data_IF_887961778830
#
_entry.id   IF_887961778830
#
_cell.length_a   1.000
_cell.length_b   1.000
_cell.length_c   1.000
_cell.angle_alpha   90.00
_cell.angle_beta   90.00
_cell.angle_gamma   90.00
#
_symmetry.space_group_name_H-M   'P 1'
#
loop_
_entity.id
_entity.type
_entity.pdbx_description
1 polymer ?
#
# COMPACT_ATOMS: atom_id res chain seq x y z
N UNK A 1 31.19 20.69 11.93
CA UNK A 1 30.42 20.80 9.99
C UNK A 1 29.67 20.07 10.47
N UNK A 2 28.36 19.86 10.50
CA UNK A 2 27.73 18.91 10.82
C UNK A 2 27.02 18.86 9.27
N UNK A 3 26.85 17.74 8.85
CA UNK A 3 26.25 17.06 7.01
C UNK A 3 24.60 16.93 7.98
N UNK A 4 23.50 17.50 7.55
CA UNK A 4 22.32 17.29 7.78
C UNK A 4 22.13 16.67 6.69
N UNK A 5 21.94 15.39 6.57
CA UNK A 5 21.64 14.52 5.19
C UNK A 5 20.34 14.74 5.83
N UNK A 6 19.90 15.82 4.78
CA UNK A 6 18.23 15.72 4.18
C UNK A 6 17.55 14.70 3.53
N UNK A 7 17.14 13.75 4.49
CA UNK A 7 16.50 12.74 3.49
C UNK A 7 15.09 13.05 2.93
N UNK A 8 15.70 13.65 1.53
CA UNK A 8 14.13 13.74 0.90
C UNK A 8 13.12 12.87 0.80
N UNK A 9 12.04 13.51 1.68
CA UNK A 9 11.00 12.64 1.75
C UNK A 9 10.37 12.42 0.92
N UNK A 10 10.49 12.04 -0.66
CA UNK A 10 9.90 11.24 -1.68
C UNK A 10 8.79 10.82 -1.48
N UNK A 11 7.57 11.89 -2.18
CA UNK A 11 6.55 11.39 -1.64
C UNK A 11 5.83 10.28 -2.20
N UNK A 12 5.78 9.17 -1.65
CA UNK A 12 5.17 8.19 -2.16
C UNK A 12 4.68 8.12 -3.35
N UNK A 13 5.53 7.57 -4.67
CA UNK A 13 4.55 7.58 -5.64
C UNK A 13 3.65 6.21 -5.31
N UNK A 14 2.68 5.84 -6.55
CA UNK A 14 1.48 5.20 -6.57
C UNK A 14 1.88 3.62 -6.74
N UNK A 15 3.31 3.14 -7.40
CA UNK A 15 4.23 2.13 -8.31
C UNK A 15 4.85 2.87 -8.42
N UNK A 16 6.54 1.96 -7.84
CA UNK A 16 7.78 1.92 -8.08
C UNK A 16 8.63 0.81 -8.51
N UNK A 17 8.54 1.22 -10.04
CA UNK A 17 9.27 0.13 -10.88
C UNK A 17 10.47 -0.67 -10.02
N UNK A 18 11.31 0.72 -9.88
CA UNK A 18 12.74 -0.39 -9.90
C UNK A 18 12.47 -1.33 -8.72
N UNK A 19 11.31 -1.09 -7.23
CA UNK A 19 11.15 -2.02 -6.27
C UNK A 19 11.02 -3.12 -6.93
N UNK A 20 9.90 -3.11 -8.07
CA UNK A 20 8.69 -4.19 -8.66
C UNK A 20 10.23 -5.23 -9.27
N UNK A 21 11.08 -4.65 -9.97
CA UNK A 21 12.07 -4.90 -10.92
C UNK A 21 12.77 -6.11 -9.37
N UNK A 22 13.54 -5.20 -9.12
CA UNK A 22 14.40 -5.75 -8.25
C UNK A 22 13.74 -7.05 -6.97
N UNK A 23 12.88 -6.78 -6.64
CA UNK A 23 12.07 -7.79 -6.22
C UNK A 23 11.78 -9.43 -7.19
N UNK A 24 11.71 -9.15 -8.86
CA UNK A 24 11.60 -10.00 -9.37
C UNK A 24 12.84 -10.19 -10.15
N UNK A 25 14.35 -9.87 -9.53
CA UNK A 25 15.31 -10.34 -10.05
C UNK A 25 15.82 -9.56 -11.93
N UNK A 26 15.16 -8.57 -12.04
CA UNK A 26 14.78 -8.05 -13.38
C UNK A 26 14.07 -8.48 -14.52
N UNK A 27 13.55 -9.44 -13.78
CA UNK A 27 12.53 -10.50 -14.86
C UNK A 27 11.31 -9.37 -14.74
N UNK A 28 11.00 -8.95 -16.67
CA UNK A 28 9.98 -7.92 -16.47
C UNK A 28 8.27 -8.74 -16.93
N UNK A 29 8.51 -9.76 -17.16
CA UNK A 29 7.48 -10.78 -16.92
C UNK A 29 7.02 -11.52 -15.58
N UNK A 30 7.59 -11.36 -14.86
CA UNK A 30 7.53 -11.65 -13.28
C UNK A 30 6.65 -10.06 -12.70
N UNK A 31 8.07 -9.33 -12.80
CA UNK A 31 7.84 -8.16 -12.44
C UNK A 31 5.89 -7.62 -13.07
N UNK A 32 5.68 -8.13 -13.94
CA UNK A 32 4.22 -7.93 -14.79
C UNK A 32 3.39 -8.90 -14.04
N UNK A 33 3.81 -10.15 -13.82
CA UNK A 33 2.96 -10.72 -13.47
C UNK A 33 2.37 -10.99 -11.77
N UNK A 34 3.40 -10.61 -10.97
CA UNK A 34 3.31 -9.91 -9.41
C UNK A 34 2.43 -8.64 -9.71
N UNK A 35 2.53 -7.83 -10.45
CA UNK A 35 1.94 -6.50 -10.25
C UNK A 35 0.05 -7.03 -10.63
N UNK A 36 -0.33 -7.57 -11.60
CA UNK A 36 -1.35 -8.45 -12.13
C UNK A 36 -2.06 -8.83 -10.78
N UNK A 37 -1.16 -10.43 -10.49
CA UNK A 37 -1.99 -10.76 -9.15
C UNK A 37 -1.99 -10.19 -8.12
N UNK A 38 -0.84 -9.08 -8.06
CA UNK A 38 -1.47 -8.05 -6.57
C UNK A 38 -2.80 -6.87 -7.34
N UNK A 39 -2.98 -6.44 -8.07
CA UNK A 39 -4.23 -5.65 -8.90
C UNK A 39 -4.91 -6.36 -8.28
N UNK A 40 -5.43 -7.49 -9.19
CA UNK A 40 -6.38 -8.58 -8.45
C UNK A 40 -6.62 -8.48 -6.93
N UNK A 41 -5.73 -8.57 -6.13
CA UNK A 41 -5.88 -8.99 -4.59
C UNK A 41 -6.51 -7.29 -4.07
N UNK A 42 -5.86 -6.12 -4.62
CA UNK A 42 -6.23 -4.95 -4.44
C UNK A 42 -7.89 -4.68 -4.29
N UNK A 43 -8.11 -5.21 -5.86
CA UNK A 43 -9.64 -5.24 -6.07
C UNK A 43 -10.49 -5.98 -4.33
N UNK A 44 -10.34 -6.97 -4.62
CA UNK A 44 -10.76 -8.11 -3.43
C UNK A 44 -10.81 -7.20 -2.16
N UNK A 45 -9.39 -6.94 -1.61
CA UNK A 45 -9.18 -6.02 -0.46
C UNK A 45 -9.95 -4.56 -0.07
N UNK A 46 -10.20 -3.53 -1.31
CA UNK A 46 -10.67 -2.56 -1.41
C UNK A 46 -12.29 -2.84 -1.20
N UNK A 47 -12.80 -3.84 -2.31
CA UNK A 47 -14.23 -4.30 -1.73
C UNK A 47 -14.55 -4.44 -0.50
N UNK A 48 -13.74 -5.67 0.17
CA UNK A 48 -13.99 -5.84 1.77
C UNK A 48 -13.92 -5.04 2.62
N UNK A 49 -12.90 -4.01 2.60
CA UNK A 49 -12.71 -2.75 3.48
C UNK A 49 -13.94 -1.79 3.29
N UNK A 50 -14.35 -1.85 2.20
CA UNK A 50 -15.92 -0.40 2.19
C UNK A 50 -16.95 -1.27 2.02
N UNK A 51 -16.96 -2.61 2.35
CA UNK A 51 -18.28 -3.36 2.96
C UNK A 51 -18.14 -3.63 4.81
N UNK A 52 -16.90 -3.54 5.31
CA UNK A 52 -16.73 -3.86 6.38
C UNK A 52 -16.37 -2.57 7.56
N UNK A 53 -16.51 -0.93 6.71
CA UNK A 53 -15.95 -0.33 7.20
C UNK A 53 -16.75 0.34 8.78
N UNK A 54 -17.93 -0.33 8.55
CA UNK A 54 -18.89 -0.37 9.85
C UNK A 54 -18.64 -1.62 10.93
N UNK A 55 -18.01 -2.06 10.82
CA UNK A 55 -17.77 -3.51 11.60
C UNK A 55 -16.64 -3.61 12.14
N UNK A 56 -15.86 -3.07 11.17
CA UNK A 56 -14.09 -2.76 11.64
C UNK A 56 -13.34 -2.30 13.02
N UNK A 57 -14.28 -1.51 13.73
CA UNK A 57 -14.11 -1.06 15.01
C UNK A 57 -14.11 -2.42 15.91
N UNK A 58 -14.91 -2.84 15.55
CA UNK A 58 -15.00 -4.70 16.73
C UNK A 58 -13.94 -5.34 16.74
N UNK A 59 -13.24 -6.03 15.62
CA UNK A 59 -12.38 -6.82 15.41
C UNK A 59 -10.99 -6.55 15.22
N UNK A 60 -9.93 -5.31 16.00
CA UNK A 60 -8.54 -4.36 15.62
C UNK A 60 -7.65 -5.79 15.14
N UNK A 61 -7.63 -7.08 15.84
CA UNK A 61 -6.60 -7.89 15.40
C UNK A 61 -6.59 -8.83 14.36
N UNK A 62 -7.70 -8.81 13.52
CA UNK A 62 -8.07 -9.25 12.19
C UNK A 62 -8.05 -8.05 11.53
N UNK A 63 -8.33 -6.84 11.94
CA UNK A 63 -7.59 -5.65 10.52
C UNK A 63 -6.23 -5.40 10.66
N UNK A 64 -5.53 -5.65 11.79
CA UNK A 64 -3.76 -5.41 11.93
C UNK A 64 -3.19 -6.20 11.06
N UNK A 65 -3.86 -8.27 11.80
CA UNK A 65 -3.42 -8.87 10.85
C UNK A 65 -3.43 -8.59 9.06
N UNK A 66 -5.04 -8.52 8.73
CA UNK A 66 -5.14 -7.93 7.22
C UNK A 66 -4.15 -6.34 6.23
N UNK A 67 -4.28 -5.96 7.29
CA UNK A 67 -3.09 -4.79 7.27
C UNK A 67 -1.55 -5.00 6.60
N UNK A 68 -1.38 -5.52 8.03
CA UNK A 68 0.15 -6.31 8.06
C UNK A 68 0.48 -6.98 6.58
N UNK A 69 -0.65 -8.23 6.04
CA UNK A 69 0.04 -8.55 5.08
C UNK A 69 0.07 -7.86 3.68
N UNK A 70 -1.02 -6.82 3.72
CA UNK A 70 -1.34 -5.78 2.79
C UNK A 70 -0.14 -4.78 2.65
N UNK A 71 0.39 -4.74 3.72
CA UNK A 71 1.70 -3.90 3.29
C UNK A 71 3.14 -4.51 3.32
N UNK A 72 3.38 -5.97 3.45
CA UNK A 72 4.55 -6.94 3.05
C UNK A 72 4.08 -6.92 1.28
N UNK A 73 2.88 -7.36 1.32
CA UNK A 73 2.48 -7.57 -0.34
C UNK A 73 2.72 -6.22 -1.35
N UNK A 74 2.38 -5.34 -0.26
CA UNK A 74 2.39 -4.33 -1.24
C UNK A 74 3.89 -3.33 -1.75
N UNK A 75 4.66 -3.63 -0.68
CA UNK A 75 6.34 -3.47 -0.31
C UNK A 75 7.12 -3.98 -1.36
N UNK A 76 6.40 -5.56 -1.57
CA UNK A 76 7.41 -6.36 -2.39
C UNK A 76 6.89 -6.35 -3.76
N UNK A 77 5.94 -5.94 -4.20
CA UNK A 77 5.55 -5.43 -5.42
C UNK A 77 6.08 -3.81 -5.89
N UNK A 78 5.98 -3.21 -4.89
CA UNK A 78 6.29 -2.17 -5.37
C UNK A 78 5.15 -1.00 -5.64
N UNK A 79 3.98 -0.67 -4.68
CA UNK A 79 2.73 -0.90 -4.52
C UNK A 79 3.23 0.19 -3.04
N UNK A 80 4.11 1.21 -3.66
CA UNK A 80 4.87 1.84 -2.61
C UNK A 80 3.46 2.84 -1.43
N UNK A 81 2.89 3.44 -2.08
CA UNK A 81 1.47 4.61 -1.58
C UNK A 81 0.76 3.61 -0.77
N UNK A 82 0.88 2.22 -1.25
CA UNK A 82 -1.04 1.39 -0.75
C UNK A 82 0.33 0.70 1.13
N UNK A 83 1.61 0.61 1.04
CA UNK A 83 2.74 -0.31 1.69
C UNK A 83 2.55 0.99 3.04
N UNK A 84 3.25 2.33 2.73
CA UNK A 84 3.15 3.31 3.25
C UNK A 84 1.58 3.62 4.12
N UNK A 85 0.50 3.52 3.08
CA UNK A 85 -1.00 3.76 3.96
C UNK A 85 -1.26 2.59 5.14
N UNK A 86 -0.67 1.37 4.59
CA UNK A 86 -0.95 0.42 5.41
C UNK A 86 0.11 0.78 6.60
N UNK A 87 1.24 0.52 6.59
CA UNK A 87 2.01 0.81 7.55
C UNK A 87 1.73 1.91 8.88
N UNK A 88 0.92 3.21 8.18
CA UNK A 88 0.53 4.15 8.98
C UNK A 88 -0.96 3.43 9.92
N UNK A 89 -1.65 2.90 9.13
CA UNK A 89 -2.72 2.16 9.97
C UNK A 89 -2.31 1.03 10.78
N UNK A 90 -1.40 0.24 10.76
CA UNK A 90 -0.72 -0.97 11.34
C UNK A 90 -0.26 0.08 12.45
N UNK A 91 0.28 1.53 12.29
CA UNK A 91 0.99 1.72 13.49
C UNK A 91 -0.51 2.75 14.73
N UNK A 92 -1.15 3.04 13.74
CA UNK A 92 -2.71 3.75 14.22
C UNK A 92 -3.16 2.71 15.50
N UNK A 93 -3.03 1.80 14.98
CA UNK A 93 -3.66 0.22 15.53
C UNK A 93 -3.15 -0.50 16.44
N UNK A 94 -1.46 -0.23 16.76
CA UNK A 94 -0.59 -0.38 18.23
C UNK A 94 -0.61 0.94 19.27
N UNK A 95 -0.72 1.86 18.52
CA UNK A 95 -0.09 3.05 19.47
C UNK A 95 -1.94 3.81 20.13
N UNK A 96 -3.39 3.18 19.02
CA UNK A 96 -4.41 3.64 19.83
C UNK A 96 -5.05 2.65 21.00
N UNK A 97 -5.03 3.49 21.89
CA UNK A 97 -5.21 2.46 23.50
C UNK A 97 -6.41 2.58 23.50
N UNK A 98 -7.67 3.69 22.91
CA UNK A 98 -9.07 3.72 22.46
C UNK A 98 -9.60 5.31 22.33
N UNK A 99 -8.67 5.95 22.11
CA UNK A 99 -9.04 7.62 21.67
C UNK A 99 -8.87 8.30 20.31
N UNK A 100 -8.32 7.57 19.78
CA UNK A 100 -7.93 8.20 18.10
C UNK A 100 -9.27 7.65 17.20
N UNK A 101 -9.81 8.63 16.45
CA UNK A 101 -10.74 7.43 15.00
C UNK A 101 -9.68 6.84 14.22
N UNK A 102 -9.95 5.91 13.87
CA UNK A 102 -8.96 4.71 13.01
C UNK A 102 -9.45 5.14 11.69
N UNK A 103 -11.10 5.97 11.62
CA UNK A 103 -11.77 6.14 9.75
C UNK A 103 -10.69 7.16 9.18
N UNK A 104 -10.11 7.97 9.61
CA UNK A 104 -9.43 8.82 8.56
C UNK A 104 -8.37 8.22 7.88
N UNK A 105 -7.39 7.35 9.09
CA UNK A 105 -6.27 6.31 8.54
C UNK A 105 -6.49 5.35 7.50
N UNK A 106 -8.12 4.75 7.80
CA UNK A 106 -8.25 3.83 6.79
C UNK A 106 -9.01 4.28 5.62
N UNK A 107 -9.51 5.30 5.51
CA UNK A 107 -9.90 6.15 4.33
C UNK A 107 -8.28 6.43 3.53
N UNK A 108 -7.66 7.08 4.48
CA UNK A 108 -6.25 7.43 2.90
C UNK A 108 -5.76 5.74 3.11
N UNK A 109 -5.74 4.38 3.31
CA UNK A 109 -5.45 3.01 2.84
C UNK A 109 -6.33 2.67 1.69
N UNK A 110 -7.58 3.41 1.90
CA UNK A 110 -8.97 2.61 0.64
C UNK A 110 -8.25 3.72 -0.44
N UNK A 111 -8.49 5.21 -0.12
CA UNK A 111 -7.70 5.81 -1.42
C UNK A 111 -6.70 5.78 -2.17
N UNK A 112 -5.36 5.05 -1.01
CA UNK A 112 -4.14 4.25 -1.92
C UNK A 112 -4.66 3.01 -2.61
N UNK A 113 -5.52 2.36 -2.64
CA UNK A 113 -5.85 1.30 -3.00
C UNK A 113 -6.50 1.19 -4.14
N UNK A 114 -7.44 2.63 -4.32
CA UNK A 114 -8.27 3.03 -5.41
C UNK A 114 -7.42 4.10 -6.66
N UNK A 115 -5.98 4.81 -5.97
CA UNK A 115 -5.12 4.84 -6.69
C UNK A 115 -4.47 3.99 -7.11
N UNK A 116 -3.87 2.84 -7.17
CA UNK A 116 -3.41 1.70 -7.57
C UNK A 116 -4.03 1.08 -8.67
N UNK A 117 -5.83 0.92 -8.37
CA UNK A 117 -6.34 0.27 -9.37
C UNK A 117 -6.44 1.47 -10.69
N UNK A 118 -6.54 2.66 -10.70
CA UNK A 118 -6.28 3.57 -11.83
C UNK A 118 -5.56 3.95 -12.42
N UNK A 119 -4.32 2.80 -12.38
CA UNK A 119 -3.24 2.42 -13.10
C UNK A 119 -3.57 1.34 -14.13
N UNK A 120 -3.52 2.12 -15.43
CA UNK A 120 -4.17 1.70 -16.70
C UNK A 120 -3.63 0.34 -16.66
N UNK A 121 -2.25 -0.38 -16.41
CA UNK A 121 -1.28 -1.51 -16.98
C UNK A 121 -0.15 -0.94 -16.54
N UNK A 122 0.39 -2.03 -16.21
CA UNK A 122 1.93 -2.33 -15.69
C UNK A 122 3.13 -1.52 -16.33
N UNK A 123 2.85 -1.10 -18.17
CA UNK A 123 3.68 -0.73 -19.19
C UNK A 123 2.86 0.89 -18.37
N UNK A 124 1.74 1.02 -18.73
CA UNK A 124 1.40 2.87 -17.94
C UNK A 124 2.12 3.08 -16.70
N UNK A 125 2.23 2.45 -15.62
CA UNK A 125 3.08 2.91 -14.62
C UNK A 125 4.15 2.98 -14.60
N UNK A 126 5.02 2.26 -15.73
CA UNK A 126 6.55 2.31 -16.14
C UNK A 126 6.77 3.68 -16.97
N UNK A 127 5.65 4.16 -18.03
CA UNK A 127 5.71 4.79 -18.51
C UNK A 127 5.73 6.64 -17.34
N UNK A 128 5.35 6.55 -16.61
CA UNK A 128 4.67 7.59 -15.39
C UNK A 128 5.72 7.67 -14.55
N UNK A 129 6.80 6.94 -14.44
CA UNK A 129 7.84 7.44 -13.67
C UNK A 129 9.47 7.92 -14.46
N UNK A 130 9.07 7.52 -15.69
CA UNK A 130 9.80 8.26 -16.64
C UNK A 130 10.09 9.49 -16.77
#
# INVERSE_FOLDING_TARGET
>A
MSVINSRTVVAPVVFNFETALMSSHHDLAIAKSLFDDFRALVLEERQALLQSIAQIPLDREALRRRVHRLKSSAGFVGADRISQAAAALQEHLLMSDSSGSTEPVLRALIDALQEFLGLSSFENAFKLTR
#
